data_IF_531040887694
#
_entry.id   IF_531040887694
#
_cell.length_a   1.000
_cell.length_b   1.000
_cell.length_c   1.000
_cell.angle_alpha   90.00
_cell.angle_beta   90.00
_cell.angle_gamma   90.00
#
_symmetry.space_group_name_H-M   'P 1'
#
loop_
_entity.id
_entity.type
_entity.pdbx_description
1 polymer ?
#
# COMPACT_ATOMS: atom_id res chain seq x y z
N UNK A 1 -25.72 -0.13 -0.12
CA UNK A 1 -25.30 1.35 0.56
C UNK A 1 -24.19 1.87 -0.59
N UNK A 2 -24.04 3.52 -0.90
CA UNK A 2 -23.01 4.07 -1.66
C UNK A 2 -21.75 4.33 -1.07
N UNK A 3 -20.77 3.74 -1.22
CA UNK A 3 -19.62 3.48 -1.08
C UNK A 3 -17.91 4.54 -1.64
N UNK A 4 -17.77 5.59 -1.01
CA UNK A 4 -16.71 6.15 -2.38
C UNK A 4 -15.00 5.60 -1.49
N UNK A 5 -14.59 4.95 -2.42
CA UNK A 5 -13.23 4.31 -2.63
C UNK A 5 -12.24 5.58 -3.10
N UNK A 6 -11.57 5.99 -1.61
CA UNK A 6 -10.23 7.06 -2.20
C UNK A 6 -9.11 6.36 -2.35
N UNK A 7 -8.33 6.65 -3.52
CA UNK A 7 -7.35 5.73 -4.30
C UNK A 7 -6.21 6.57 -4.30
N UNK A 8 -4.74 6.58 -3.72
CA UNK A 8 -3.66 7.10 -4.48
C UNK A 8 -2.59 6.42 -4.91
N UNK A 9 -2.90 6.13 -6.12
CA UNK A 9 -1.68 6.01 -7.27
C UNK A 9 -1.48 4.36 -7.79
N UNK A 10 -2.90 3.92 -7.35
CA UNK A 10 -2.92 2.35 -7.38
C UNK A 10 -4.14 2.04 -8.36
N UNK A 11 -5.54 1.44 -7.69
CA UNK A 11 -6.25 1.07 -8.68
C UNK A 11 -7.02 2.30 -9.02
N UNK A 12 -8.12 2.11 -10.61
CA UNK A 12 -7.65 1.07 -12.07
C UNK A 12 -6.00 1.78 -12.27
N UNK A 13 -5.39 2.50 -12.57
CA UNK A 13 -4.03 2.39 -13.47
C UNK A 13 -3.35 1.38 -12.91
N UNK A 14 -2.74 1.26 -11.87
CA UNK A 14 -1.55 -0.25 -11.27
C UNK A 14 -1.94 -1.02 -11.26
N UNK A 15 -1.42 -2.49 -12.23
CA UNK A 15 -1.32 -3.76 -11.45
C UNK A 15 -0.88 -3.90 -10.61
N UNK A 16 -1.11 -4.93 -9.80
CA UNK A 16 -0.86 -4.63 -7.79
C UNK A 16 -1.84 -5.69 -6.93
N UNK A 17 -1.07 -5.77 -5.90
CA UNK A 17 -1.21 -6.33 -4.55
C UNK A 17 -3.18 -5.59 -3.82
N UNK A 18 -2.35 -4.26 -4.16
CA UNK A 18 -3.78 -3.22 -3.28
C UNK A 18 -4.56 -3.52 -4.68
N UNK A 19 -4.33 -3.25 -6.08
CA UNK A 19 -5.41 -2.85 -6.85
C UNK A 19 -5.94 -4.52 -6.83
N UNK A 20 -5.55 -5.26 -7.32
CA UNK A 20 -5.73 -6.80 -7.49
C UNK A 20 -7.51 -6.83 -5.92
N UNK A 21 -7.02 -6.11 -5.16
CA UNK A 21 -7.74 -6.25 -3.86
C UNK A 21 -8.74 -5.90 -3.57
N UNK A 22 -8.94 -4.67 -4.14
CA UNK A 22 -10.13 -3.61 -4.41
C UNK A 22 -10.58 -3.74 -5.65
N UNK A 23 -10.33 -4.29 -6.68
CA UNK A 23 -11.04 -5.05 -7.71
C UNK A 23 -12.26 -6.04 -7.29
N UNK A 24 -11.08 -6.99 -6.25
CA UNK A 24 -12.09 -8.25 -5.44
C UNK A 24 -12.72 -7.75 -4.89
N UNK A 25 -12.75 -6.63 -3.92
CA UNK A 25 -13.39 -6.40 -3.06
C UNK A 25 -14.70 -5.58 -3.94
N UNK A 26 -14.54 -5.12 -4.53
CA UNK A 26 -15.80 -4.57 -5.61
C UNK A 26 -16.51 -5.01 -6.09
N UNK A 27 -15.85 -6.36 -6.93
CA UNK A 27 -16.83 -7.28 -7.75
C UNK A 27 -17.43 -8.27 -6.69
N UNK A 28 -16.98 -8.58 -5.90
CA UNK A 28 -17.20 -9.40 -5.04
C UNK A 28 -18.77 -9.05 -3.64
N UNK A 29 -19.29 -7.47 -3.97
CA UNK A 29 -20.23 -7.07 -3.23
C UNK A 29 -20.97 -6.03 -4.15
N UNK A 30 -22.06 -6.76 -4.80
CA UNK A 30 -22.61 -6.05 -6.07
C UNK A 30 -23.72 -5.95 -5.46
N UNK A 31 -24.02 -6.00 -4.66
CA UNK A 31 -25.12 -5.18 -3.31
C UNK A 31 -24.63 -3.76 -2.96
N UNK A 32 -23.38 -3.38 -3.11
CA UNK A 32 -23.22 -1.76 -2.77
C UNK A 32 -22.83 -1.48 -4.04
N UNK A 33 -23.06 0.10 -4.11
CA UNK A 33 -22.51 1.18 -5.70
C UNK A 33 -21.31 1.51 -5.05
N UNK A 34 -20.27 1.65 -5.57
CA UNK A 34 -18.92 1.67 -5.65
C UNK A 34 -18.68 3.35 -6.38
N UNK A 35 -18.17 4.72 -5.98
CA UNK A 35 -17.45 5.85 -6.23
C UNK A 35 -15.89 5.46 -6.06
N UNK A 36 -15.22 5.63 -7.40
CA UNK A 36 -13.65 5.77 -7.09
C UNK A 36 -13.39 7.73 -7.38
N UNK A 37 -12.90 7.96 -6.06
CA UNK A 37 -12.24 9.03 -6.09
C UNK A 37 -10.48 8.65 -6.23
N UNK A 38 -10.17 9.20 -7.26
CA UNK A 38 -9.03 8.29 -7.30
C UNK A 38 -7.69 9.59 -7.96
N UNK A 39 -6.59 9.72 -7.26
CA UNK A 39 -5.23 10.46 -7.07
C UNK A 39 -4.42 10.12 -7.72
N UNK A 40 -4.38 10.52 -8.96
CA UNK A 40 -2.77 10.46 -10.31
C UNK A 40 -1.88 11.25 -9.98
N UNK A 41 -0.66 10.97 -10.68
CA UNK A 41 0.16 12.30 -10.23
C UNK A 41 0.27 12.98 -11.87
N UNK A 42 -0.27 12.63 -13.01
CA UNK A 42 -0.49 13.22 -14.37
C UNK A 42 -1.51 13.29 -14.71
N UNK A 43 -2.07 14.36 -15.62
CA UNK A 43 -3.21 14.32 -16.17
C UNK A 43 -3.12 13.36 -17.77
N UNK A 44 -2.10 13.29 -17.74
CA UNK A 44 -1.69 12.86 -18.98
C UNK A 44 -1.91 11.12 -19.09
N UNK A 45 -2.61 10.95 -17.80
CA UNK A 45 -2.40 9.27 -17.64
C UNK A 45 -3.80 8.71 -17.48
N UNK A 46 -5.58 10.29 -17.40
CA UNK A 46 -6.29 10.11 -17.49
C UNK A 46 -7.05 9.19 -18.61
N UNK A 47 -8.39 8.22 -17.98
CA UNK A 47 -8.87 7.11 -18.40
C UNK A 47 -7.97 5.95 -19.11
N UNK A 48 -6.69 5.78 -18.89
CA UNK A 48 -5.82 4.46 -18.98
C UNK A 48 -5.74 3.59 -17.94
N UNK A 49 -7.29 3.10 -17.66
CA UNK A 49 -7.34 2.29 -16.61
C UNK A 49 -6.82 0.84 -17.15
N UNK A 50 -5.73 0.08 -16.24
CA UNK A 50 -5.58 -1.40 -16.10
C UNK A 50 -6.60 -2.37 -15.89
N UNK A 51 -7.18 -1.94 -15.51
CA UNK A 51 -9.14 -2.68 -15.16
C UNK A 51 -9.90 -2.71 -15.65
N UNK A 52 -10.80 -3.37 -16.22
CA UNK A 52 -12.17 -3.14 -16.90
C UNK A 52 -12.87 -3.20 -15.04
N UNK A 53 -13.77 -1.57 -15.17
CA UNK A 53 -14.32 -1.39 -13.73
C UNK A 53 -15.83 -2.06 -14.09
N UNK A 54 -15.80 -2.70 -12.77
CA UNK A 54 -17.45 -3.25 -12.25
C UNK A 54 -18.37 -2.85 -12.44
N UNK A 55 -19.43 -3.21 -12.83
CA UNK A 55 -20.78 -2.86 -13.29
C UNK A 55 -21.04 -2.29 -12.17
N UNK A 56 -21.06 -2.44 -10.45
CA UNK A 56 -21.43 -1.50 -9.83
C UNK A 56 -20.98 -0.50 -8.99
N UNK A 57 -19.70 -0.60 -9.88
CA UNK A 57 -18.89 1.37 -10.11
C UNK A 57 -19.71 2.33 -10.61
N UNK A 58 -20.33 2.99 -9.98
CA UNK A 58 -21.15 4.10 -10.89
C UNK A 58 -20.55 5.67 -10.94
N UNK A 59 -19.51 5.74 -10.07
CA UNK A 59 -18.87 6.57 -10.92
C UNK A 59 -17.51 6.61 -10.68
N UNK A 60 -16.42 7.12 -11.54
CA UNK A 60 -14.84 7.06 -11.53
C UNK A 60 -14.39 8.81 -11.39
N UNK A 61 -14.00 9.40 -10.17
CA UNK A 61 -13.80 10.76 -10.71
C UNK A 61 -12.00 10.70 -10.48
N UNK A 62 -11.39 11.37 -11.72
CA UNK A 62 -9.55 11.22 -11.21
C UNK A 62 -9.50 12.48 -11.16
N UNK A 63 -8.41 12.90 -10.00
CA UNK A 63 -7.63 14.02 -9.38
C UNK A 63 -6.43 13.40 -10.14
N UNK A 64 -5.84 14.89 -10.82
CA UNK A 64 -4.67 14.96 -10.63
C UNK A 64 -3.71 15.77 -10.21
N UNK A 65 -1.89 15.30 -9.86
CA UNK A 65 -1.82 16.28 -8.54
C UNK A 65 -0.93 17.50 -9.69
N UNK A 66 -0.96 17.18 -11.00
CA UNK A 66 0.36 18.08 -11.99
C UNK A 66 -1.11 19.57 -12.27
N UNK A 67 -2.53 19.03 -12.07
CA UNK A 67 -3.32 20.09 -12.30
C UNK A 67 -3.03 21.25 -11.46
N UNK A 68 -2.42 21.26 -10.08
CA UNK A 68 -1.78 22.14 -9.06
C UNK A 68 -1.23 22.96 -9.66
N UNK A 69 -0.78 22.65 -10.59
CA UNK A 69 0.65 23.80 -11.66
C UNK A 69 -0.07 24.69 -12.34
N UNK A 70 -1.33 24.38 -12.43
CA UNK A 70 -2.35 24.63 -13.54
C UNK A 70 -3.20 26.15 -13.33
N UNK A 71 -2.92 26.05 -11.92
CA UNK A 71 -4.07 26.83 -10.83
C UNK A 71 -3.51 28.23 -11.71
N UNK A 72 -4.69 28.88 -11.69
CA UNK A 72 -4.06 30.34 -12.81
C UNK A 72 -5.06 31.42 -11.02
N UNK A 73 -4.57 32.97 -11.28
CA UNK A 73 -4.38 33.75 -10.61
C UNK A 73 -5.79 34.55 -11.15
N UNK A 74 -7.06 34.37 -10.93
CA UNK A 74 -7.82 35.50 -10.81
C UNK A 74 -7.59 36.38 -10.20
N UNK A 75 -7.60 37.30 -10.63
CA UNK A 75 -7.43 39.16 -10.02
C UNK A 75 -8.53 39.41 -9.11
N UNK A 76 -9.15 38.40 -8.49
CA UNK A 76 -10.60 39.65 -7.33
C UNK A 76 -10.63 38.58 -6.33
N UNK A 77 -9.79 37.53 -6.49
CA UNK A 77 -10.01 36.68 -5.11
C UNK A 77 -9.19 37.27 -3.84
N UNK A 78 -9.04 38.48 -3.22
CA UNK A 78 -8.63 38.76 -1.86
C UNK A 78 -9.66 38.26 -1.01
N UNK A 79 -8.70 37.34 0.16
CA UNK A 79 -9.47 37.14 1.30
C UNK A 79 -8.41 37.32 2.32
N UNK A 80 -9.31 37.83 3.60
CA UNK A 80 -9.10 38.19 5.28
C UNK A 80 -8.93 37.19 5.11
N UNK A 81 -7.72 36.57 5.91
CA UNK A 81 -7.67 35.68 7.00
C UNK A 81 -8.07 36.11 8.46
N UNK A 82 -8.36 35.19 8.71
CA UNK A 82 -8.73 35.16 10.26
C UNK A 82 -7.29 34.67 11.13
N UNK A 83 -7.19 35.73 12.26
CA UNK A 83 -6.40 34.61 12.99
C UNK A 83 -6.17 33.10 13.61
N UNK A 84 -7.68 32.31 13.41
CA UNK A 84 -7.62 30.97 13.24
C UNK A 84 -7.31 30.42 12.07
N UNK A 85 -7.55 30.89 11.19
CA UNK A 85 -7.22 30.65 9.66
C UNK A 85 -5.66 30.69 9.05
N UNK A 86 -5.14 32.03 10.23
CA UNK A 86 -3.41 32.07 9.82
C UNK A 86 -2.86 30.78 10.82
N UNK A 87 -3.66 30.58 12.20
CA UNK A 87 -2.63 29.49 12.95
C UNK A 87 -2.97 28.39 12.16
N UNK A 88 -3.77 27.73 11.97
CA UNK A 88 -4.16 26.84 10.72
C UNK A 88 -3.41 26.62 9.47
N UNK A 89 -3.11 27.74 9.04
CA UNK A 89 -1.95 27.66 8.00
C UNK A 89 -0.99 27.48 8.14
N UNK A 90 -0.55 28.36 9.57
CA UNK A 90 1.06 27.99 9.93
C UNK A 90 1.42 26.94 10.26
N UNK A 91 0.27 25.62 11.59
CA UNK A 91 0.64 24.62 11.35
C UNK A 91 0.63 23.82 10.47
N UNK A 92 0.16 23.49 9.44
CA UNK A 92 -0.16 23.35 7.94
C UNK A 92 1.27 23.64 7.27
N UNK A 93 1.94 24.70 6.93
CA UNK A 93 3.61 24.87 7.06
C UNK A 93 4.54 24.45 7.81
N UNK A 94 4.16 24.56 9.25
CA UNK A 94 5.49 23.86 9.85
C UNK A 94 5.44 22.08 9.84
N UNK A 95 4.30 21.49 8.66
CA UNK A 95 3.79 19.71 9.04
C UNK A 95 3.36 19.48 10.87
N UNK A 96 2.80 20.27 11.35
CA UNK A 96 2.80 20.15 12.59
C UNK A 96 1.19 19.50 12.40
N UNK A 97 -0.11 19.79 13.52
CA UNK A 97 -1.33 19.19 13.74
C UNK A 97 -1.92 20.81 13.64
N UNK A 98 -2.61 20.63 12.18
CA UNK A 98 -3.23 21.95 11.70
C UNK A 98 -4.64 21.88 12.18
N UNK A 99 -5.38 22.87 12.45
CA UNK A 99 -7.11 22.52 12.61
C UNK A 99 -7.56 22.42 11.15
N UNK A 100 -7.80 20.86 10.57
CA UNK A 100 -8.27 20.93 9.59
C UNK A 100 -9.15 21.04 9.50
N UNK A 101 -10.31 20.90 10.61
CA UNK A 101 -11.81 21.88 10.40
C UNK A 101 -11.73 22.87 9.91
N UNK A 102 -10.79 24.23 10.30
CA UNK A 102 -10.99 25.37 9.97
C UNK A 102 -10.43 24.82 8.06
N UNK A 103 -9.42 24.48 8.14
CA UNK A 103 -9.02 23.92 6.69
C UNK A 103 -10.10 23.88 5.46
N UNK A 104 -10.65 22.86 5.94
CA UNK A 104 -11.75 22.05 5.30
C UNK A 104 -12.72 22.97 4.94
N UNK A 105 -12.93 24.05 5.70
CA UNK A 105 -14.19 25.26 5.27
C UNK A 105 -13.66 26.46 4.70
N UNK A 106 -12.75 26.29 5.03
CA UNK A 106 -11.53 27.60 4.15
C UNK A 106 -12.12 27.52 2.99
N UNK A 107 -11.15 26.19 2.27
CA UNK A 107 -11.05 25.33 0.76
C UNK A 107 -12.29 25.28 0.73
N UNK A 108 -12.99 24.17 1.11
CA UNK A 108 -13.96 23.72 0.51
C UNK A 108 -15.36 24.29 0.77
N UNK A 109 -15.83 24.73 1.59
CA UNK A 109 -17.25 25.52 1.45
C UNK A 109 -17.02 27.01 1.65
N UNK A 110 -16.10 27.82 1.73
CA UNK A 110 -15.52 29.52 1.51
C UNK A 110 -15.28 29.76 0.23
N UNK A 111 -14.52 28.57 -0.29
CA UNK A 111 -13.62 28.38 -2.00
C UNK A 111 -12.82 29.53 -1.66
N UNK A 112 -11.88 29.44 -0.91
CA UNK A 112 -11.19 30.28 -0.71
C UNK A 112 -10.21 29.96 -1.54
N UNK A 113 -9.22 30.76 -2.56
CA UNK A 113 -8.47 30.76 -4.33
C UNK A 113 -7.29 29.79 -3.25
N UNK A 114 -7.01 28.61 -3.86
CA UNK A 114 -5.51 28.80 -2.97
C UNK A 114 -3.87 29.67 -3.83
N UNK A 115 -4.46 30.26 -4.82
CA UNK A 115 -3.71 31.25 -5.38
C UNK A 115 -3.68 32.03 -4.16
N UNK A 116 -4.87 32.64 -3.99
CA UNK A 116 -5.10 33.73 -2.94
C UNK A 116 -4.19 33.90 -1.44
N UNK A 117 -4.14 32.22 -1.11
CA UNK A 117 -3.27 32.48 -0.14
C UNK A 117 -1.70 32.40 -0.43
N UNK A 118 -1.47 31.35 -1.70
CA UNK A 118 -0.21 31.31 -1.85
C UNK A 118 0.62 32.63 -2.28
N UNK A 119 0.00 33.95 -2.81
CA UNK A 119 0.84 34.82 -3.26
C UNK A 119 0.34 35.98 -2.05
N UNK A 120 -0.33 35.51 -1.28
CA UNK A 120 -0.69 37.09 -0.08
C UNK A 120 1.02 37.07 0.84
N UNK A 121 0.61 38.30 1.09
CA UNK A 121 1.57 38.46 2.39
C UNK A 121 1.63 37.94 3.62
N UNK A 122 0.59 37.30 3.93
CA UNK A 122 0.13 36.46 5.28
C UNK A 122 0.85 35.45 4.77
N UNK A 123 1.16 34.50 3.19
CA UNK A 123 1.93 33.63 3.00
C UNK A 123 3.35 33.58 3.31
N UNK A 124 3.32 34.86 2.83
CA UNK A 124 4.95 35.38 2.77
C UNK A 124 5.75 35.63 4.26
N UNK A 125 4.69 36.25 5.37
CA UNK A 125 4.96 36.69 6.15
C UNK A 125 4.85 35.11 7.19
N UNK A 126 4.05 33.87 6.99
CA UNK A 126 4.41 32.71 7.83
C UNK A 126 5.47 32.18 7.34
N UNK A 127 6.38 32.31 6.58
CA UNK A 127 7.25 31.40 5.26
C UNK A 127 8.67 32.65 5.96
N UNK A 128 8.80 33.97 6.24
CA UNK A 128 9.33 34.27 6.97
C UNK A 128 10.23 34.31 8.05
N UNK A 129 9.02 34.10 9.16
CA UNK A 129 8.75 33.75 10.52
C UNK A 129 9.59 32.51 10.24
N UNK A 130 8.82 31.25 9.68
CA UNK A 130 9.18 30.05 9.82
C UNK A 130 11.00 29.56 9.60
N UNK A 131 11.40 30.27 8.53
CA UNK A 131 12.67 30.52 7.76
C UNK A 131 13.66 31.05 8.88
N UNK A 132 13.47 32.27 9.68
CA UNK A 132 13.75 32.55 10.47
C UNK A 132 14.58 31.86 11.72
N UNK A 133 13.17 31.12 11.94
CA UNK A 133 12.92 30.21 13.43
C UNK A 133 13.99 28.89 13.05
N UNK A 134 13.17 28.12 12.38
CA UNK A 134 13.24 27.24 12.33
C UNK A 134 14.45 26.25 11.12
N UNK A 135 14.61 27.34 10.11
CA UNK A 135 15.43 27.18 9.12
C UNK A 135 16.79 28.34 8.76
N UNK A 136 17.38 29.20 10.02
CA UNK A 136 18.23 30.01 9.77
C UNK A 136 19.78 29.87 8.67
N UNK A 137 19.83 29.06 8.36
CA UNK A 137 21.11 28.61 7.64
C UNK A 137 20.74 28.48 6.48
N UNK A 138 19.10 28.06 5.72
CA UNK A 138 18.74 27.69 4.62
C UNK A 138 18.33 29.45 3.73
N UNK A 139 18.88 29.18 1.97
CA UNK A 139 18.04 30.24 1.61
C UNK A 139 16.97 30.56 1.47
N UNK A 140 16.04 31.85 2.16
CA UNK A 140 14.63 31.76 1.94
C UNK A 140 14.01 31.35 0.58
N UNK A 141 14.54 31.96 -1.04
CA UNK A 141 14.08 30.97 -2.14
C UNK A 141 14.19 29.13 -2.03
N UNK A 142 15.21 28.91 -2.07
CA UNK A 142 15.09 27.38 -1.57
C UNK A 142 13.67 26.76 -0.46
N UNK A 143 13.96 27.47 0.92
CA UNK A 143 12.98 27.29 1.45
C UNK A 143 11.33 27.53 0.80
N UNK A 144 11.67 28.64 -0.03
CA UNK A 144 9.92 29.08 -0.72
C UNK A 144 9.76 28.28 -1.66
N UNK A 145 10.54 27.53 -2.34
CA UNK A 145 9.91 26.89 -3.14
C UNK A 145 9.66 25.42 -2.74
N UNK A 146 10.68 24.91 -1.95
CA UNK A 146 10.04 23.34 -1.30
C UNK A 146 8.97 23.77 -0.69
N UNK A 147 8.53 24.61 0.13
CA UNK A 147 7.03 24.56 0.56
C UNK A 147 6.19 24.86 -0.02
N UNK A 148 6.45 25.65 -1.25
CA UNK A 148 5.15 25.70 -2.16
C UNK A 148 5.37 24.65 -2.64
N UNK A 149 6.16 23.64 -3.30
CA UNK A 149 6.26 22.88 -4.25
C UNK A 149 5.42 20.90 -3.07
N UNK A 150 5.72 21.27 -1.69
CA UNK A 150 4.53 20.80 -0.94
C UNK A 150 3.59 21.10 -0.13
N UNK A 151 2.99 21.99 -0.54
CA UNK A 151 1.71 22.46 -0.13
C UNK A 151 0.76 22.73 -0.67
N UNK A 152 1.43 22.88 -2.20
CA UNK A 152 0.50 23.59 -3.31
C UNK A 152 -0.42 22.23 -3.66
N UNK A 153 0.04 20.86 -3.86
CA UNK A 153 -1.14 19.61 -4.12
C UNK A 153 -1.70 19.83 -2.75
N UNK A 154 -1.72 19.86 -1.94
CA UNK A 154 -2.34 19.63 -0.46
C UNK A 154 -3.48 20.38 -0.81
N UNK A 155 -3.35 21.91 -0.65
CA UNK A 155 -4.14 23.04 -0.92
C UNK A 155 -5.26 22.75 -2.22
N UNK A 156 -4.71 22.23 -3.15
CA UNK A 156 -5.39 22.18 -4.72
C UNK A 156 -6.62 20.70 -4.09
N UNK A 157 -5.76 19.78 -3.21
CA UNK A 157 -6.78 18.64 -3.43
C UNK A 157 -7.89 19.09 -1.56
N UNK A 158 -7.85 19.79 -0.82
CA UNK A 158 -8.63 20.42 -0.09
C UNK A 158 -9.58 21.50 -0.74
N UNK A 159 -9.60 21.80 -2.13
CA UNK A 159 -10.58 22.60 -3.12
C UNK A 159 -11.43 21.67 -3.55
N UNK A 160 -10.97 20.64 -3.39
CA UNK A 160 -11.69 19.86 -4.35
C UNK A 160 -13.12 19.12 -3.85
N UNK A 161 -14.42 19.31 -4.94
CA UNK A 161 -15.70 18.65 -4.16
C UNK A 161 -15.94 17.37 -3.84
N UNK A 162 -16.28 16.82 -2.97
CA UNK A 162 -16.41 15.42 -2.78
C UNK A 162 -17.39 14.70 -3.10
N UNK A 163 -16.86 13.17 -3.87
CA UNK A 163 -18.28 13.06 -4.14
C UNK A 163 -19.37 12.28 -2.88
N UNK A 164 -20.82 12.41 -3.26
CA UNK A 164 -21.97 12.10 -2.04
C UNK A 164 -21.95 10.72 -1.70
N UNK A 165 -21.78 10.01 -0.78
CA UNK A 165 -21.97 8.71 -0.17
C UNK A 165 -22.34 8.36 1.09
N UNK A 166 -22.27 7.49 1.42
CA UNK A 166 -22.79 7.19 2.67
C UNK A 166 -21.74 6.49 3.87
N UNK A 167 -20.51 6.20 2.90
CA UNK A 167 -18.94 5.96 3.78
C UNK A 167 -18.13 6.33 3.18
N UNK A 168 -17.30 6.80 3.79
CA UNK A 168 -15.71 7.12 2.62
C UNK A 168 -14.89 6.23 3.01
N UNK A 169 -14.21 5.51 1.95
CA UNK A 169 -12.77 4.35 2.46
C UNK A 169 -12.08 4.84 1.72
N UNK A 170 -10.65 5.21 2.47
CA UNK A 170 -9.40 5.45 1.79
C UNK A 170 -8.71 4.34 2.27
N UNK A 171 -7.58 3.82 0.50
CA UNK A 171 -6.64 3.04 0.98
C UNK A 171 -5.50 3.27 1.32
N UNK A 172 -4.93 4.55 1.76
CA UNK A 172 -3.81 4.93 2.37
C UNK A 172 -4.22 6.28 3.47
N UNK A 173 -3.02 6.41 4.27
CA UNK A 173 -3.23 8.01 5.08
C UNK A 173 -2.60 8.98 4.65
N UNK A 174 -2.10 8.60 3.37
CA UNK A 174 -1.56 10.07 2.51
C UNK A 174 -2.71 11.31 1.87
N UNK A 175 -2.20 11.59 1.03
CA UNK A 175 -3.64 12.49 0.16
C UNK A 175 -4.76 11.73 0.12
N UNK A 176 -4.83 10.21 -0.52
CA UNK A 176 -6.53 9.75 0.10
C UNK A 176 -6.85 9.46 1.01
N UNK A 177 -6.13 9.59 2.21
CA UNK A 177 -6.97 9.83 3.51
C UNK A 177 -6.95 11.46 3.81
N UNK A 178 -6.52 12.03 3.96
CA UNK A 178 -6.85 13.39 3.89
C UNK A 178 -8.23 13.81 2.98
N UNK A 179 -7.95 13.23 1.87
CA UNK A 179 -8.91 13.56 0.95
C UNK A 179 -10.28 12.68 1.57
N UNK A 180 -10.23 11.90 2.12
CA UNK A 180 -11.09 11.02 2.52
C UNK A 180 -11.61 11.60 3.80
N UNK A 181 -11.12 12.12 4.57
CA UNK A 181 -11.50 13.00 5.86
C UNK A 181 -12.40 13.98 5.24
N UNK A 182 -11.68 15.09 4.28
CA UNK A 182 -12.65 15.94 3.77
C UNK A 182 -13.91 15.59 3.62
N UNK A 183 -13.89 14.83 2.45
CA UNK A 183 -15.67 13.64 2.55
C UNK A 183 -16.22 13.51 3.53
N UNK A 184 -15.71 12.78 4.58
CA UNK A 184 -16.20 12.38 5.48
C UNK A 184 -16.82 13.54 6.64
N UNK A 185 -15.57 14.50 6.38
CA UNK A 185 -16.48 15.97 7.38
C UNK A 185 -17.30 16.86 6.57
N UNK A 186 -16.96 17.14 4.93
CA UNK A 186 -18.07 17.75 4.38
C UNK A 186 -19.17 17.13 4.60
N UNK A 187 -20.21 16.01 4.41
CA UNK A 187 -21.23 15.00 4.38
C UNK A 187 -21.75 14.80 5.85
N UNK A 188 -20.84 14.40 6.58
CA UNK A 188 -21.19 14.01 8.00
C UNK A 188 -21.15 12.42 8.16
N UNK A 189 -20.66 11.97 7.44
CA UNK A 189 -20.17 10.44 7.19
C UNK A 189 -19.43 9.74 7.99
N UNK A 190 -19.52 8.72 8.19
CA UNK A 190 -18.01 7.54 8.66
C UNK A 190 -16.98 7.97 7.64
N UNK A 191 -15.97 7.47 7.90
CA UNK A 191 -14.47 7.08 7.30
C UNK A 191 -13.72 5.77 7.79
N UNK A 192 -13.56 5.29 7.21
CA UNK A 192 -12.98 4.21 7.05
C UNK A 192 -11.34 3.99 6.16
N UNK A 193 -9.90 3.96 6.89
CA UNK A 193 -9.03 3.81 6.60
C UNK A 193 -8.19 2.19 6.32
N UNK A 194 -8.19 2.03 5.50
CA UNK A 194 -7.53 0.40 5.12
C UNK A 194 -5.45 0.94 5.05
N UNK A 195 -5.09 0.64 5.51
CA UNK A 195 -3.55 0.28 5.25
C UNK A 195 -3.25 -1.00 5.03
N UNK A 196 -2.30 -1.28 3.73
CA UNK A 196 -1.48 -2.41 3.17
C UNK A 196 -0.57 -2.66 3.61
N UNK A 197 0.65 -1.41 3.38
CA UNK A 197 1.67 -0.91 4.35
C UNK A 197 1.41 0.13 5.16
N UNK A 198 2.50 0.43 5.57
CA UNK A 198 2.66 1.54 7.28
C UNK A 198 3.25 2.94 5.67
N UNK A 199 2.34 3.84 5.09
CA UNK A 199 2.38 4.69 4.41
C UNK A 199 3.34 5.51 4.91
N UNK A 200 3.75 6.20 5.72
CA UNK A 200 4.30 6.87 6.80
C UNK A 200 5.71 6.65 6.42
N UNK A 201 6.02 5.41 6.94
CA UNK A 201 7.30 4.57 6.95
C UNK A 201 7.90 4.42 4.85
N UNK A 202 6.94 4.09 4.15
CA UNK A 202 7.14 3.86 2.88
C UNK A 202 7.37 5.23 2.29
N UNK A 203 6.60 6.73 2.56
CA UNK A 203 7.14 7.90 2.25
C UNK A 203 8.42 8.11 2.64
N UNK A 204 8.96 7.79 3.96
CA UNK A 204 9.97 8.39 4.62
C UNK A 204 11.31 7.29 4.11
N UNK A 205 11.06 6.04 3.73
CA UNK A 205 12.14 5.68 2.79
C UNK A 205 12.46 6.28 1.70
N UNK A 206 11.65 6.65 0.91
CA UNK A 206 11.23 7.44 -0.51
C UNK A 206 11.98 8.43 -0.11
N UNK A 207 11.64 9.18 0.47
CA UNK A 207 12.61 10.87 0.51
C UNK A 207 13.62 10.80 1.10
N UNK A 208 13.87 9.81 2.03
CA UNK A 208 15.31 9.50 2.20
C UNK A 208 16.78 9.10 0.84
N UNK A 209 16.09 8.06 0.42
CA UNK A 209 16.28 7.85 -1.20
C UNK A 209 16.26 8.78 -2.16
N UNK A 210 15.48 9.52 -2.14
CA UNK A 210 15.36 10.46 -3.07
C UNK A 210 16.36 11.31 -3.56
N UNK A 211 16.80 11.71 -4.54
CA UNK A 211 17.63 12.72 -5.35
C UNK A 211 17.33 14.05 -5.03
N UNK A 212 15.71 14.00 -5.75
CA UNK A 212 15.20 15.32 -5.76
C UNK A 212 15.22 16.48 -4.80
N UNK A 213 15.37 15.22 -3.61
CA UNK A 213 14.73 15.87 -2.40
C UNK A 213 16.06 17.01 -1.53
N UNK A 214 16.23 17.88 -1.32
CA UNK A 214 17.23 18.86 -1.20
C UNK A 214 17.52 18.41 0.91
N UNK A 215 18.60 17.94 0.99
CA UNK A 215 18.73 17.35 2.16
C UNK A 215 18.43 18.05 3.58
N UNK A 216 18.43 19.23 3.51
CA UNK A 216 18.02 20.11 4.21
C UNK A 216 15.91 20.34 5.00
N UNK A 217 16.15 19.59 3.74
CA UNK A 217 14.40 19.51 3.81
C UNK A 217 13.89 18.35 4.26
N UNK A 218 14.80 17.21 4.02
CA UNK A 218 14.11 15.90 4.18
C UNK A 218 13.04 15.85 5.12
N UNK A 219 13.16 16.02 6.40
CA UNK A 219 12.43 16.19 7.46
C UNK A 219 10.94 16.92 7.24
N UNK A 220 11.19 17.84 6.73
CA UNK A 220 9.85 18.27 6.17
C UNK A 220 9.16 17.71 5.70
N UNK A 221 9.67 17.20 4.84
CA UNK A 221 9.00 15.96 3.43
C UNK A 221 8.07 15.03 4.55
N UNK A 222 8.90 14.29 5.35
CA UNK A 222 8.94 13.26 5.94
C UNK A 222 7.47 13.71 7.26
N UNK A 223 7.39 15.10 7.66
CA UNK A 223 6.68 15.39 8.75
C UNK A 223 5.22 15.75 8.38
N UNK A 224 5.20 16.03 6.78
CA UNK A 224 4.32 16.27 5.88
C UNK A 224 3.07 15.13 5.82
N UNK A 225 3.99 14.01 5.44
CA UNK A 225 3.04 12.99 5.28
C UNK A 225 2.85 12.12 6.45
N UNK A 226 3.66 12.21 7.69
CA UNK A 226 2.89 12.52 9.10
C UNK A 226 2.14 12.93 9.50
N UNK A 227 1.55 14.27 9.51
CA UNK A 227 0.57 15.05 9.05
C UNK A 227 -0.62 14.81 8.90
N UNK A 228 -0.17 14.23 7.70
CA UNK A 228 -1.55 13.95 6.30
C UNK A 228 -2.31 12.15 7.05
N UNK A 229 -0.96 11.81 7.89
CA UNK A 229 -1.47 10.37 8.24
C UNK A 229 -2.73 10.58 9.33
N UNK A 230 -1.97 11.52 10.28
CA UNK A 230 -2.80 11.88 11.44
C UNK A 230 -3.77 12.81 11.26
N UNK A 231 -4.24 13.31 10.09
CA UNK A 231 -5.91 13.94 9.44
C UNK A 231 -6.63 12.64 9.73
N UNK A 232 -6.17 11.88 8.98
CA UNK A 232 -6.77 10.37 8.57
C UNK A 232 -7.36 9.55 9.78
N UNK A 233 -5.94 9.12 10.87
CA UNK A 233 -6.29 8.56 11.81
C UNK A 233 -7.02 9.64 13.21
N UNK A 234 -6.91 10.79 12.82
CA UNK A 234 -7.86 11.36 13.90
C UNK A 234 -9.56 11.34 13.18
N UNK A 235 -9.75 11.89 12.31
CA UNK A 235 -10.98 11.33 11.71
C UNK A 235 -11.59 10.34 11.03
N UNK A 236 -10.84 9.12 10.96
CA UNK A 236 -11.44 7.87 10.87
C UNK A 236 -12.35 7.52 12.42
N UNK A 237 -13.30 6.56 11.43
CA UNK A 237 -14.29 5.84 12.53
C UNK A 237 -13.52 4.12 12.55
N UNK A 238 -12.96 3.93 12.07
CA UNK A 238 -12.20 2.49 11.97
C UNK A 238 -11.14 2.69 10.80
N UNK A 239 -10.03 2.12 11.27
CA UNK A 239 -8.93 1.86 10.81
C UNK A 239 -8.30 0.42 10.83
N UNK A 240 -8.21 0.15 9.44
CA UNK A 240 -7.98 -1.52 9.21
C UNK A 240 -6.67 -1.62 8.71
N UNK A 241 -5.60 -2.73 9.91
CA UNK A 241 -4.35 -3.42 9.32
C UNK A 241 -4.78 -5.18 9.12
N UNK A 242 -3.67 -5.22 7.83
CA UNK A 242 -3.52 -7.04 7.03
C UNK A 242 -3.00 -7.57 8.63
N UNK A 243 -2.43 -7.34 9.97
CA UNK A 243 -2.18 -8.12 10.70
C UNK A 243 -1.63 -6.81 12.13
N UNK A 244 -1.56 -7.93 13.19
CA UNK A 244 -1.39 -7.62 14.64
C UNK A 244 -0.28 -6.26 14.74
N UNK A 245 1.10 -6.52 13.99
CA UNK A 245 1.96 -5.76 13.95
C UNK A 245 1.75 -4.39 13.24
N UNK A 246 1.24 -4.54 12.36
CA UNK A 246 0.75 -2.83 11.45
C UNK A 246 -0.38 -2.74 12.49
N UNK A 247 -1.16 -2.92 12.62
CA UNK A 247 -2.02 -2.41 14.10
C UNK A 247 -1.65 -1.82 15.20
N UNK A 248 -0.35 -2.60 16.18
CA UNK A 248 0.46 -1.73 17.01
C UNK A 248 0.65 -0.48 16.38
N UNK A 249 1.71 -0.44 14.72
CA UNK A 249 2.45 0.56 14.46
C UNK A 249 1.60 1.91 14.60
N UNK A 250 0.37 1.25 13.60
CA UNK A 250 -1.23 2.51 13.74
C UNK A 250 -0.94 3.32 14.91
N UNK A 251 -1.23 2.41 16.70
CA UNK A 251 -1.25 2.86 16.85
C UNK A 251 -0.27 3.84 17.44
N UNK A 252 0.99 3.23 17.89
CA UNK A 252 1.93 3.71 17.69
C UNK A 252 2.42 5.43 17.03
N UNK A 253 1.84 5.40 15.88
CA UNK A 253 1.56 6.49 14.89
C UNK A 253 0.62 7.82 15.35
N UNK A 254 0.02 7.38 16.51
CA UNK A 254 -1.26 7.94 17.08
C UNK A 254 -2.65 7.54 16.93
N UNK A 255 -2.79 6.42 16.10
CA UNK A 255 -4.22 6.22 15.70
C UNK A 255 -5.08 5.94 17.67
N UNK A 256 -5.95 5.95 17.69
CA UNK A 256 -6.77 5.54 18.99
C UNK A 256 -7.18 3.44 18.70
N UNK A 257 -6.71 3.28 19.26
CA UNK A 257 -6.70 1.75 19.54
C UNK A 257 -7.97 1.16 19.53
N UNK A 258 -9.22 2.25 19.87
CA UNK A 258 -10.53 1.48 19.93
C UNK A 258 -11.35 1.71 18.59
N UNK A 259 -10.15 2.29 17.57
CA UNK A 259 -10.72 2.55 16.04
C UNK A 259 -10.28 1.46 15.40
N UNK A 260 -9.20 0.66 15.47
CA UNK A 260 -8.03 -0.21 14.93
C UNK A 260 -8.63 -1.69 15.06
N UNK A 261 -8.84 -2.00 13.43
CA UNK A 261 -9.18 -3.30 13.23
C UNK A 261 -8.00 -4.00 12.49
N UNK A 262 -7.97 -5.70 12.89
CA UNK A 262 -7.22 -6.44 12.07
C UNK A 262 -8.46 -7.08 11.26
N UNK A 263 -7.99 -6.64 9.40
CA UNK A 263 -8.85 -7.72 8.29
C UNK A 263 -7.69 -7.80 7.38
N UNK A 264 -7.57 -9.01 7.52
CA UNK A 264 -6.50 -9.84 6.73
C UNK A 264 -7.00 -9.98 5.11
N UNK A 265 -5.95 -10.04 4.06
CA UNK A 265 -6.38 -10.19 2.91
C UNK A 265 -6.43 -11.73 3.32
N UNK A 266 -7.65 -11.97 1.82
CA UNK A 266 -8.30 -13.32 1.55
C UNK A 266 -7.82 -14.10 0.30
N UNK A 267 -7.84 -15.06 0.20
CA UNK A 267 -8.00 -16.12 -1.16
C UNK A 267 -8.43 -16.70 -1.46
N UNK A 268 -8.94 -16.88 -2.73
CA UNK A 268 -10.17 -17.92 -3.64
C UNK A 268 -9.66 -19.33 -3.55
N UNK A 269 -9.98 -19.55 -3.10
CA UNK A 269 -9.96 -21.31 -2.97
C UNK A 269 -10.08 -21.97 -4.26
N UNK A 270 -11.30 -21.53 -5.01
CA UNK A 270 -11.71 -22.14 -6.54
C UNK A 270 -11.07 -22.22 -7.04
N UNK A 271 -9.62 -21.16 -7.10
CA UNK A 271 -9.12 -20.69 -7.93
C UNK A 271 -7.84 -21.50 -8.13
N UNK A 272 -7.45 -22.06 -6.51
CA UNK A 272 -5.92 -22.87 -6.13
C UNK A 272 -5.80 -23.93 -5.48
N UNK A 273 -7.20 -24.41 -5.04
CA UNK A 273 -7.61 -24.98 -3.93
C UNK A 273 -7.76 -26.57 -4.22
N UNK A 274 -7.79 -26.50 -5.95
CA UNK A 274 -8.32 -28.46 -6.54
C UNK A 274 -6.85 -28.32 -7.59
N UNK A 275 -5.54 -27.41 -6.63
CA UNK A 275 -4.49 -27.98 -7.53
C UNK A 275 -3.67 -29.11 -7.17
N UNK A 276 -3.80 -30.59 -7.73
CA UNK A 276 -2.86 -31.47 -7.29
C UNK A 276 -1.66 -31.61 -7.20
N UNK A 277 -1.14 -32.14 -5.74
CA UNK A 277 0.51 -32.27 -6.09
C UNK A 277 1.34 -32.56 -7.11
N UNK A 278 2.08 -32.23 -7.39
CA UNK A 278 3.33 -32.11 -8.70
C UNK A 278 3.84 -34.19 -8.63
N UNK A 279 3.67 -34.25 -9.67
CA UNK A 279 4.08 -36.01 -9.68
C UNK A 279 5.75 -35.68 -10.53
N UNK A 280 6.18 -36.38 -9.55
CA UNK A 280 7.63 -36.69 -9.47
C UNK A 280 7.87 -37.03 -11.20
N UNK A 281 9.00 -35.84 -11.48
CA UNK A 281 9.19 -35.61 -12.92
C UNK A 281 11.06 -35.79 -12.99
N UNK A 282 12.01 -36.24 -11.51
CA UNK A 282 13.13 -35.93 -11.31
C UNK A 282 13.65 -34.59 -11.37
N UNK A 283 13.00 -33.51 -11.38
CA UNK A 283 13.08 -32.39 -11.07
C UNK A 283 12.32 -31.84 -10.02
N UNK A 284 12.90 -30.54 -9.15
CA UNK A 284 12.76 -30.15 -8.17
C UNK A 284 12.27 -28.23 -8.55
N UNK A 285 11.05 -28.30 -8.73
CA UNK A 285 10.63 -27.45 -9.35
C UNK A 285 10.33 -25.52 -8.13
N UNK A 286 11.25 -24.45 -8.16
CA UNK A 286 10.79 -23.83 -7.27
C UNK A 286 9.94 -22.46 -7.84
N UNK A 287 9.39 -22.32 -7.24
CA UNK A 287 8.79 -20.81 -8.28
C UNK A 287 8.59 -19.70 -7.76
N UNK A 288 9.00 -18.42 -7.93
CA UNK A 288 8.72 -16.97 -7.45
C UNK A 288 7.82 -16.27 -8.34
N UNK A 289 6.75 -16.06 -7.60
CA UNK A 289 5.71 -15.24 -7.93
C UNK A 289 5.90 -13.57 -7.47
N UNK A 290 6.34 -12.92 -8.37
CA UNK A 290 6.64 -11.36 -8.01
C UNK A 290 7.45 -10.51 -9.00
N UNK A 291 7.12 -9.43 -8.81
CA UNK A 291 7.87 -8.16 -10.00
C UNK A 291 9.04 -8.18 -9.95
N UNK A 292 9.76 -8.03 -11.08
CA UNK A 292 11.04 -7.46 -10.93
C UNK A 292 11.25 -6.05 -10.39
N UNK A 293 11.57 -5.84 -8.93
CA UNK A 293 12.06 -4.77 -8.51
C UNK A 293 12.70 -4.80 -7.36
N UNK A 294 13.55 -4.10 -6.86
CA UNK A 294 14.36 -3.93 -5.99
C UNK A 294 14.29 -4.90 -4.49
N UNK A 295 13.22 -4.49 -4.38
CA UNK A 295 12.45 -4.38 -3.06
C UNK A 295 12.24 -6.28 -2.68
N UNK A 296 12.04 -6.41 -3.95
CA UNK A 296 11.92 -8.22 -4.05
C UNK A 296 12.99 -9.03 -3.90
N UNK A 297 13.96 -8.03 -4.16
CA UNK A 297 15.58 -8.91 -4.19
C UNK A 297 16.22 -10.09 -4.89
N UNK A 298 16.03 -10.24 -6.08
CA UNK A 298 15.58 -11.16 -6.80
C UNK A 298 17.16 -11.27 -6.92
N UNK A 299 18.14 -10.47 -6.45
CA UNK A 299 19.75 -11.20 -6.84
C UNK A 299 20.34 -11.53 -5.46
N UNK A 300 19.34 -11.50 -4.42
CA UNK A 300 19.96 -12.72 -3.54
C UNK A 300 18.85 -14.11 -3.91
N UNK A 301 17.89 -14.07 -4.12
CA UNK A 301 17.03 -15.18 -4.60
C UNK A 301 17.83 -15.96 -5.58
N UNK A 302 18.94 -15.44 -6.59
CA UNK A 302 19.41 -15.76 -7.96
C UNK A 302 20.41 -16.25 -7.19
N UNK A 303 21.75 -15.85 -6.02
CA UNK A 303 22.39 -15.87 -5.20
C UNK A 303 22.19 -17.25 -4.91
N UNK A 304 21.16 -17.69 -3.67
CA UNK A 304 20.82 -18.75 -2.88
C UNK A 304 20.66 -19.68 -3.29
N UNK A 305 20.11 -19.56 -4.99
CA UNK A 305 20.01 -20.81 -6.33
C UNK A 305 21.09 -21.30 -6.76
N UNK A 306 22.37 -20.59 -6.83
CA UNK A 306 23.66 -20.74 -7.54
C UNK A 306 23.88 -21.54 -5.96
N UNK A 307 23.78 -21.70 -5.14
CA UNK A 307 24.54 -22.45 -3.64
C UNK A 307 23.85 -23.47 -3.57
N UNK A 308 22.30 -23.54 -3.96
CA UNK A 308 21.22 -24.78 -3.93
C UNK A 308 21.84 -25.95 -4.77
N UNK A 309 21.69 -24.99 -6.46
CA UNK A 309 22.17 -26.10 -7.61
C UNK A 309 23.32 -26.74 -7.37
N UNK A 310 24.32 -26.37 -6.54
CA UNK A 310 25.50 -26.71 -6.44
C UNK A 310 25.47 -28.19 -5.48
N UNK A 311 24.36 -28.97 -4.67
CA UNK A 311 23.76 -29.58 -4.06
C UNK A 311 23.03 -30.32 -4.25
N UNK A 312 21.95 -29.68 -4.97
CA UNK A 312 21.00 -30.26 -5.38
C UNK A 312 20.61 -29.75 -7.09
N UNK A 313 21.62 -30.71 -8.17
CA UNK A 313 21.80 -30.76 -9.67
C UNK A 313 20.33 -30.63 -10.05
N UNK A 314 19.05 -31.33 -9.65
CA UNK A 314 17.99 -30.96 -10.34
C UNK A 314 17.01 -30.04 -9.99
N UNK A 315 17.36 -29.09 -9.03
CA UNK A 315 16.64 -28.07 -9.03
C UNK A 315 16.58 -27.03 -10.23
N UNK A 316 15.24 -26.53 -10.06
CA UNK A 316 14.98 -25.58 -11.48
C UNK A 316 14.43 -24.29 -10.68
N UNK A 317 14.57 -22.97 -10.95
CA UNK A 317 13.72 -22.12 -10.43
C UNK A 317 13.12 -21.01 -11.25
N UNK A 318 11.85 -21.16 -11.09
CA UNK A 318 10.79 -19.98 -12.25
C UNK A 318 10.72 -19.00 -10.81
N UNK A 319 11.09 -17.79 -12.35
CA UNK A 319 10.66 -16.56 -11.68
C UNK A 319 9.65 -16.20 -12.44
N UNK A 320 8.21 -15.49 -11.61
CA UNK A 320 7.04 -14.92 -12.58
C UNK A 320 6.61 -13.83 -12.02
N UNK A 321 6.45 -13.06 -12.88
CA UNK A 321 5.94 -11.49 -13.41
C UNK A 321 6.59 -10.64 -13.46
N UNK A 322 5.72 -9.56 -14.14
CA UNK A 322 6.15 -8.40 -14.81
C UNK A 322 8.08 -7.95 -14.44
N UNK A 323 8.87 -7.19 -15.32
CA UNK A 323 9.89 -6.43 -15.28
C UNK A 323 8.94 -5.05 -14.43
N UNK A 324 8.82 -4.59 -13.21
CA UNK A 324 8.75 -3.21 -12.71
C UNK A 324 9.62 -2.24 -13.12
N UNK A 325 11.38 -2.56 -12.99
CA UNK A 325 12.06 -1.49 -12.85
C UNK A 325 13.31 -2.50 -13.97
N UNK A 326 13.19 -2.05 -15.61
CA UNK A 326 14.00 -2.46 -16.59
C UNK A 326 15.64 -2.32 -16.04
N UNK A 327 16.31 -1.60 -15.39
CA UNK A 327 17.04 -1.51 -14.69
C UNK A 327 18.07 -2.97 -13.75
N UNK A 328 16.95 -2.80 -12.92
CA UNK A 328 17.24 -3.79 -11.93
C UNK A 328 16.77 -5.04 -12.53
N UNK A 329 16.00 -5.30 -13.78
CA UNK A 329 15.46 -7.04 -14.59
C UNK A 329 17.00 -7.06 -14.98
N UNK A 330 17.50 -5.81 -15.86
CA UNK A 330 18.65 -6.12 -16.66
C UNK A 330 20.14 -6.82 -15.92
N UNK A 331 20.08 -6.22 -14.41
CA UNK A 331 21.25 -6.30 -13.43
C UNK A 331 21.14 -8.23 -13.25
N UNK A 332 19.46 -8.59 -13.07
CA UNK A 332 19.16 -9.82 -12.40
C UNK A 332 20.01 -10.39 -13.36
N UNK A 333 19.63 -10.62 -14.65
CA UNK A 333 19.78 -11.31 -16.11
C UNK A 333 21.15 -11.17 -16.20
N UNK A 334 22.16 -10.15 -15.92
CA UNK A 334 23.43 -10.07 -15.95
C UNK A 334 24.19 -10.91 -14.51
N UNK A 335 23.28 -10.88 -13.46
CA UNK A 335 24.20 -11.63 -12.76
C UNK A 335 24.23 -13.39 -12.84
N UNK A 336 22.90 -13.86 -13.82
CA UNK A 336 22.61 -15.10 -13.85
C UNK A 336 23.75 -15.34 -15.21
N UNK A 337 23.78 -14.78 -15.40
CA UNK A 337 25.02 -15.16 -17.19
C UNK A 337 26.21 -15.10 -16.14
N UNK A 338 26.59 -13.85 -15.34
CA UNK A 338 27.77 -14.01 -14.61
C UNK A 338 28.27 -15.24 -13.91
N UNK A 339 27.48 -15.74 -12.93
CA UNK A 339 27.66 -17.01 -12.52
C UNK A 339 27.41 -18.47 -13.15
N UNK A 340 26.94 -17.83 -14.15
CA UNK A 340 26.91 -19.30 -15.03
C UNK A 340 25.26 -20.34 -14.97
N UNK A 341 24.55 -19.93 -13.76
CA UNK A 341 23.79 -20.78 -13.29
C UNK A 341 22.89 -21.33 -14.39
N UNK A 342 22.73 -22.29 -14.97
CA UNK A 342 21.76 -22.57 -15.74
C UNK A 342 20.12 -22.81 -14.93
N UNK A 343 19.16 -23.19 -15.83
CA UNK A 343 17.79 -23.80 -15.11
C UNK A 343 16.98 -22.43 -14.00
N UNK A 344 17.52 -21.35 -14.46
CA UNK A 344 16.69 -20.61 -14.11
C UNK A 344 16.13 -19.89 -15.11
N UNK A 345 14.42 -19.37 -15.01
CA UNK A 345 13.71 -19.31 -15.68
C UNK A 345 12.78 -18.05 -15.48
N UNK A 346 12.55 -17.80 -16.57
CA UNK A 346 12.17 -15.60 -15.81
C UNK A 346 11.05 -15.80 -17.07
N UNK A 347 9.64 -16.27 -17.30
CA UNK A 347 9.06 -16.22 -18.35
C UNK A 347 8.13 -14.93 -18.47
N UNK A 348 8.01 -14.28 -17.26
CA UNK A 348 7.42 -12.50 -17.16
C UNK A 348 5.79 -13.30 -16.63
N UNK A 349 4.60 -12.09 -17.23
CA UNK A 349 3.19 -12.34 -16.39
C UNK A 349 3.02 -13.72 -17.04
N UNK A 350 2.69 -14.73 -16.44
CA UNK A 350 2.13 -16.14 -16.61
C UNK A 350 0.66 -16.12 -15.64
N UNK A 351 0.33 -17.65 -16.26
CA UNK A 351 -1.10 -17.44 -15.30
C UNK A 351 -0.37 -19.10 -14.44
N UNK A 352 0.11 -17.95 -12.99
CA UNK A 352 0.04 -18.79 -12.10
C UNK A 352 -0.65 -19.98 -11.68
N UNK A 353 -1.84 -20.30 -11.45
CA UNK A 353 -2.19 -21.30 -10.97
C UNK A 353 -2.11 -22.92 -12.11
N UNK A 354 -1.57 -22.57 -12.99
CA UNK A 354 -1.35 -23.40 -14.03
C UNK A 354 0.27 -24.22 -13.85
N UNK A 355 1.67 -23.02 -13.38
CA UNK A 355 2.48 -22.86 -13.05
C UNK A 355 2.56 -23.69 -11.80
N UNK A 356 1.58 -23.31 -10.73
CA UNK A 356 2.11 -24.07 -9.49
C UNK A 356 1.51 -26.11 -9.64
N UNK A 357 1.18 -26.54 -10.98
CA UNK A 357 0.91 -28.19 -11.07
C UNK A 357 2.05 -28.17 -11.28
N UNK A 358 3.34 -27.71 -11.59
CA UNK A 358 4.39 -28.40 -11.85
C UNK A 358 5.52 -27.53 -10.92
N UNK A 359 5.01 -27.11 -9.91
CA UNK A 359 5.90 -26.48 -8.14
C UNK A 359 5.58 -27.39 -7.89
N UNK A 360 7.45 -27.32 -7.10
CA UNK A 360 7.19 -28.50 -5.20
C UNK A 360 6.89 -27.41 -4.16
N UNK A 361 7.64 -26.13 -4.33
CA UNK A 361 7.40 -25.15 -3.30
C UNK A 361 7.66 -24.06 -3.88
N UNK A 362 7.33 -22.76 -3.12
CA UNK A 362 7.89 -21.69 -3.47
C UNK A 362 8.89 -20.51 -2.43
N UNK A 363 9.49 -19.92 -3.19
CA UNK A 363 10.40 -18.70 -2.49
C UNK A 363 10.08 -17.16 -2.66
N UNK A 364 10.46 -16.44 -1.16
CA UNK A 364 10.25 -15.07 -1.39
C UNK A 364 11.37 -14.14 -0.67
N UNK A 365 11.80 -13.80 -1.48
CA UNK A 365 13.44 -13.11 -1.06
C UNK A 365 13.19 -11.65 -0.37
N UNK A 366 12.00 -11.10 -0.55
CA UNK A 366 11.67 -9.66 -0.53
C UNK A 366 12.21 -9.70 0.90
N UNK A 367 13.05 -7.43 0.85
CA UNK A 367 13.35 -6.89 1.53
C UNK A 367 12.18 -6.58 2.31
N UNK A 368 10.90 -5.61 1.90
CA UNK A 368 9.59 -5.49 3.00
C UNK A 368 8.68 -6.48 2.09
N UNK A 369 7.48 -6.50 3.00
CA UNK A 369 6.03 -7.15 2.77
C UNK A 369 4.90 -6.26 4.02
N UNK A 370 3.92 -6.15 3.50
CA UNK A 370 2.97 -6.56 4.09
C UNK A 370 2.46 -7.76 4.48
N UNK A 371 1.52 -8.15 3.80
CA UNK A 371 0.87 -9.57 4.02
C UNK A 371 0.53 -10.25 1.98
N UNK A 372 1.93 -10.68 2.10
CA UNK A 372 2.30 -11.40 0.94
C UNK A 372 1.03 -12.10 0.72
N UNK A 373 0.31 -11.54 -0.81
CA UNK A 373 -0.41 -12.72 -1.24
C UNK A 373 0.12 -13.39 -2.06
N UNK A 374 1.31 -13.66 -2.57
CA UNK A 374 1.80 -15.01 -3.18
C UNK A 374 1.82 -15.92 -2.53
N UNK A 375 2.21 -15.53 -1.03
CA UNK A 375 2.74 -17.18 0.08
C UNK A 375 0.94 -17.58 0.36
N UNK A 376 0.11 -16.77 0.26
CA UNK A 376 -1.08 -17.48 0.63
C UNK A 376 -1.71 -18.10 -1.02
N UNK A 377 -1.42 -17.66 -1.75
CA UNK A 377 -2.08 -18.46 -2.77
C UNK A 377 -0.92 -19.72 -3.39
N UNK A 378 0.31 -19.31 -2.74
CA UNK A 378 1.16 -20.97 -2.44
C UNK A 378 0.22 -21.90 -1.69
N UNK A 379 0.14 -20.84 -0.62
CA UNK A 379 -0.42 -22.00 0.81
C UNK A 379 -1.84 -22.57 0.13
N UNK A 380 -2.62 -21.84 -0.87
CA UNK A 380 -4.22 -21.99 -1.53
C UNK A 380 -3.40 -23.46 -2.02
N UNK A 381 -1.99 -23.45 -3.14
CA UNK A 381 -2.11 -24.12 -3.84
C UNK A 381 -1.30 -25.94 -3.13
N UNK A 382 -1.52 -25.99 -1.95
CA UNK A 382 -0.73 -27.09 -1.26
C UNK A 382 1.01 -26.82 -1.23
N UNK A 383 1.41 -25.47 -1.59
CA UNK A 383 3.24 -25.18 -1.99
C UNK A 383 3.43 -24.86 -0.87
N UNK A 384 3.92 -25.45 -0.04
CA UNK A 384 4.91 -24.65 1.02
C UNK A 384 5.97 -23.74 0.28
N UNK A 385 6.23 -22.83 1.33
CA UNK A 385 6.70 -21.12 1.40
C UNK A 385 8.73 -21.46 1.92
N UNK A 386 9.40 -20.72 1.30
CA UNK A 386 10.56 -20.30 2.18
C UNK A 386 10.44 -18.94 2.25
N UNK A 387 10.26 -18.12 3.11
CA UNK A 387 10.34 -16.66 2.65
C UNK A 387 11.51 -16.15 3.89
N UNK A 388 11.55 -14.82 3.30
CA UNK A 388 12.43 -13.78 4.30
C UNK A 388 11.39 -13.42 5.83
N UNK A 389 11.87 -12.90 6.74
CA UNK A 389 11.25 -12.70 8.00
C UNK A 389 10.98 -10.99 7.78
N UNK A 390 9.78 -10.92 6.98
CA UNK A 390 9.74 -9.55 6.75
C UNK A 390 8.04 -9.60 6.68
N UNK A 391 7.41 -8.03 7.38
CA UNK A 391 5.82 -8.18 6.97
C UNK A 391 5.27 -9.47 8.52
N UNK A 392 4.28 -9.81 8.14
CA UNK A 392 3.92 -11.14 8.56
C UNK A 392 3.96 -12.24 7.98
N UNK A 393 5.44 -12.50 7.28
CA UNK A 393 5.86 -14.01 6.99
C UNK A 393 6.03 -14.60 7.66
N UNK A 394 6.81 -14.05 8.97
CA UNK A 394 6.77 -15.17 9.93
C UNK A 394 5.27 -16.30 10.73
N UNK A 395 4.34 -15.08 10.95
CA UNK A 395 2.85 -15.26 11.19
C UNK A 395 2.47 -16.05 10.13
N UNK A 396 2.45 -16.31 8.82
CA UNK A 396 1.59 -17.10 7.77
C UNK A 396 2.68 -18.29 8.06
N UNK A 397 4.14 -18.25 8.03
CA UNK A 397 4.65 -19.92 7.78
C UNK A 397 4.48 -20.59 9.20
N UNK A 398 4.77 -20.05 10.71
CA UNK A 398 4.89 -20.82 11.57
C UNK A 398 3.64 -20.80 12.63
N UNK A 399 2.41 -19.64 11.74
CA UNK A 399 1.69 -19.09 12.79
C UNK A 399 1.65 -18.45 14.49
N UNK A 400 0.36 -17.83 14.54
CA UNK A 400 0.27 -17.29 15.42
C UNK A 400 -0.42 -18.51 16.72
N UNK A 401 0.86 -19.25 17.13
CA UNK A 401 -0.19 -20.45 18.15
C UNK A 401 -1.52 -21.02 18.21
N UNK A 402 -1.52 -21.18 16.18
CA UNK A 402 -2.83 -21.72 16.07
C UNK A 402 -3.42 -22.88 15.72
N UNK A 403 -2.23 -23.50 16.43
CA UNK A 403 -1.70 -25.12 16.68
C UNK A 403 -1.75 -25.57 15.42
N UNK A 404 -1.82 -25.11 14.39
CA UNK A 404 -1.24 -26.17 12.93
C UNK A 404 -0.16 -26.62 12.72
N UNK A 405 0.57 -25.99 13.00
CA UNK A 405 2.40 -26.13 12.72
C UNK A 405 2.80 -25.46 11.68
N UNK A 406 4.26 -25.23 11.41
CA UNK A 406 4.52 -24.89 10.09
C UNK A 406 4.26 -25.03 8.61
N UNK A 407 4.10 -24.22 7.90
CA UNK A 407 3.70 -24.24 6.39
C UNK A 407 4.49 -24.01 5.42
N UNK A 408 5.99 -23.59 6.56
CA UNK A 408 7.22 -23.36 5.20
C UNK A 408 8.75 -23.09 6.36
N UNK A 409 9.49 -22.26 5.91
CA UNK A 409 10.60 -21.99 6.27
C UNK A 409 11.09 -20.35 6.09
N UNK A 410 11.24 -19.96 7.21
CA UNK A 410 11.72 -17.83 7.68
C UNK A 410 13.08 -17.90 7.97
N UNK A 411 13.73 -17.17 6.71
CA UNK A 411 15.02 -16.64 7.21
C UNK A 411 15.60 -15.38 6.69
N UNK A 412 15.97 -14.69 8.01
CA UNK A 412 16.87 -13.37 7.44
C UNK A 412 17.09 -12.82 5.85
N UNK A 413 16.29 -11.70 5.90
CA UNK A 413 16.37 -10.62 4.57
C UNK A 413 17.51 -10.82 3.99
N UNK A 414 18.00 -10.71 2.78
CA UNK A 414 19.29 -10.36 2.46
C UNK A 414 20.69 -11.42 2.92
N UNK A 415 20.03 -12.43 3.08
CA UNK A 415 21.11 -13.63 3.54
C UNK A 415 20.76 -14.76 2.54
N UNK A 416 21.75 -15.00 1.30
CA UNK A 416 21.76 -15.69 0.62
C UNK A 416 21.81 -17.23 0.49
N UNK A 417 22.86 -17.55 2.01
CA UNK A 417 23.33 -18.50 2.21
C UNK A 417 22.41 -19.56 3.24
N UNK A 418 21.51 -18.37 4.30
CA UNK A 418 20.64 -19.16 5.16
C UNK A 418 19.23 -19.16 3.79
N UNK A 419 18.83 -18.60 3.00
CA UNK A 419 17.63 -19.04 2.12
C UNK A 419 18.13 -19.95 1.51
N UNK A 420 19.04 -20.49 1.00
CA UNK A 420 19.83 -21.73 0.20
C UNK A 420 19.78 -23.02 1.15
N UNK A 421 19.93 -22.48 1.86
CA UNK A 421 20.18 -23.51 2.90
C UNK A 421 18.61 -24.18 3.29
N UNK A 422 17.51 -23.32 3.85
CA UNK A 422 16.27 -23.14 3.56
C UNK A 422 15.41 -24.08 2.52
N UNK A 423 15.99 -23.52 1.43
CA UNK A 423 15.64 -24.30 -0.04
C UNK A 423 16.28 -25.67 -0.08
N UNK A 424 17.65 -25.84 0.12
CA UNK A 424 17.41 -27.38 -0.31
C UNK A 424 17.30 -28.36 1.36
N UNK A 425 16.70 -28.02 2.54
CA UNK A 425 15.61 -28.49 3.57
C UNK A 425 14.30 -29.25 2.61
N UNK A 426 13.98 -28.39 1.95
CA UNK A 426 12.51 -28.91 1.47
C UNK A 426 12.85 -29.51 0.49
N UNK A 427 14.11 -28.65 -0.23
CA UNK A 427 14.35 -29.89 -1.66
C UNK A 427 14.43 -31.48 -1.48
N UNK A 428 15.40 -31.50 -0.54
CA UNK A 428 15.89 -32.91 -0.13
C UNK A 428 14.83 -34.26 1.41
N UNK A 429 13.76 -33.00 1.44
CA UNK A 429 12.34 -33.94 2.68
C UNK A 429 11.12 -33.73 1.87
N UNK A 430 10.99 -34.69 1.31
CA UNK A 430 9.74 -34.25 0.22
C UNK A 430 8.31 -34.76 1.65
N UNK A 431 8.73 -35.49 2.56
CA UNK A 431 7.24 -36.06 3.69
C UNK A 431 7.86 -34.76 4.78
N UNK A 432 8.39 -33.45 5.13
CA UNK A 432 8.34 -32.24 5.67
C UNK A 432 7.59 -31.50 4.56
N UNK A 433 7.81 -31.46 3.21
CA UNK A 433 7.30 -30.55 2.33
C UNK A 433 6.12 -30.84 2.43
N UNK A 434 5.27 -31.85 2.48
CA UNK A 434 3.96 -32.47 2.21
C UNK A 434 3.44 -32.04 3.68
N UNK A 435 3.99 -32.34 4.97
CA UNK A 435 3.09 -31.84 6.12
C UNK A 435 2.85 -30.43 5.96
N UNK A 436 4.40 -29.33 5.74
CA UNK A 436 4.06 -28.00 5.46
C UNK A 436 2.82 -27.73 4.26
N UNK A 437 2.73 -28.24 3.33
CA UNK A 437 1.64 -28.02 2.43
C UNK A 437 0.20 -27.82 2.99
N UNK A 438 0.19 -29.38 3.81
CA UNK A 438 -1.10 -29.54 4.45
C UNK A 438 -1.52 -28.19 5.72
N UNK A 439 -0.52 -28.02 6.41
CA UNK A 439 -0.17 -26.74 7.28
C UNK A 439 -0.50 -25.44 6.86
N UNK A 440 -0.22 -25.46 5.73
CA UNK A 440 -1.00 -24.26 4.51
C UNK A 440 -2.08 -23.88 4.44
N UNK A 441 -2.80 -25.45 3.71
CA UNK A 441 -3.45 -25.30 3.43
C UNK A 441 -5.04 -25.01 4.35
N UNK A 442 -4.52 -25.94 5.60
CA UNK A 442 -5.61 -25.63 6.66
C UNK A 442 -5.57 -23.59 6.95
N UNK A 443 -3.89 -23.14 7.05
CA UNK A 443 -4.51 -21.81 7.46
C UNK A 443 -4.86 -21.19 6.81
N UNK A 444 -4.92 -21.11 5.50
CA UNK A 444 -5.78 -20.36 4.40
C UNK A 444 -7.28 -20.54 4.88
N UNK A 445 -7.73 -21.81 5.01
CA UNK A 445 -9.10 -22.87 4.75
C UNK A 445 -9.69 -21.69 6.11
N UNK A 446 -8.64 -21.68 7.15
CA UNK A 446 -9.24 -21.26 8.73
C UNK A 446 -9.43 -19.91 8.59
N UNK A 447 -8.24 -19.12 8.05
CA UNK A 447 -8.29 -17.94 8.50
C UNK A 447 -7.90 -16.56 7.01
N UNK A 448 -7.98 -17.16 6.09
CA UNK A 448 -7.70 -16.59 4.84
C UNK A 448 -8.89 -16.89 4.09
N UNK A 449 -9.64 -17.28 3.98
CA UNK A 449 -10.77 -17.23 2.98
C UNK A 449 -11.26 -15.81 2.31
N UNK A 450 -11.30 -15.88 1.07
CA UNK A 450 -11.72 -14.19 0.39
C UNK A 450 -13.27 -14.31 0.60
N UNK A 451 -13.96 -14.82 0.78
CA UNK A 451 -15.27 -14.77 1.73
C UNK A 451 -15.03 -14.39 3.28
N UNK A 452 -14.40 -14.54 3.48
CA UNK A 452 -14.61 -14.24 5.11
C UNK A 452 -13.73 -12.81 5.31
N UNK A 453 -12.83 -12.51 4.27
CA UNK A 453 -12.51 -10.69 3.88
C UNK A 453 -12.96 -9.83 3.60
N UNK A 454 -14.37 -10.37 2.54
CA UNK A 454 -15.06 -9.46 2.24
C UNK A 454 -16.28 -9.33 3.34
N UNK A 455 -16.91 -10.29 3.78
CA UNK A 455 -17.74 -10.06 5.05
C UNK A 455 -17.49 -9.16 6.28
N UNK A 456 -16.29 -9.33 6.72
CA UNK A 456 -15.40 -8.77 7.44
C UNK A 456 -15.20 -7.28 7.28
N UNK A 457 -15.26 -6.76 6.05
CA UNK A 457 -15.41 -5.68 5.61
C UNK A 457 -16.97 -5.44 5.37
N UNK A 458 -17.75 -6.18 4.74
CA UNK A 458 -19.07 -5.66 4.94
C UNK A 458 -19.63 -5.19 6.14
N UNK A 459 -19.02 -6.25 7.25
CA UNK A 459 -19.81 -5.71 8.78
C UNK A 459 -18.87 -4.57 9.50
N UNK A 460 -17.64 -4.74 8.69
CA UNK A 460 -16.67 -3.11 9.66
C UNK A 460 -17.56 -1.93 8.58
N UNK A 461 -18.22 -1.94 7.50
CA UNK A 461 -18.98 -0.97 6.73
C UNK A 461 -20.32 -1.10 7.53
N UNK A 462 -21.41 -1.59 7.70
CA UNK A 462 -22.34 -1.94 8.50
C UNK A 462 -22.19 -1.12 9.82
N UNK A 463 -21.31 -1.49 10.67
CA UNK A 463 -20.81 -0.84 11.91
C UNK A 463 -20.40 0.38 12.33
N UNK A 464 -19.66 0.39 11.22
CA UNK A 464 -19.54 2.48 11.38
C UNK A 464 -21.00 3.38 11.25
N UNK A 465 -21.68 2.85 10.09
CA UNK A 465 -22.73 3.75 9.72
C UNK A 465 -23.65 3.17 10.82
N UNK A 466 -23.91 2.35 11.36
CA UNK A 466 -24.76 2.13 12.80
C UNK A 466 -24.50 3.12 13.77
N UNK A 467 -23.29 2.90 14.15
CA UNK A 467 -22.61 4.21 15.24
C UNK A 467 -23.15 5.64 15.03
N UNK A 468 -22.28 5.85 13.66
CA UNK A 468 -22.59 7.13 13.26
C UNK A 468 -24.32 7.79 13.00
N UNK A 469 -24.89 6.48 12.76
CA UNK A 469 -27.13 6.94 13.06
C UNK A 469 -26.93 7.69 14.44
N UNK A 470 -26.69 6.47 15.10
CA UNK A 470 -27.36 6.72 16.88
C UNK A 470 -25.78 8.33 17.44
N UNK A 471 -24.97 8.43 16.20
CA UNK A 471 -24.54 9.76 17.48
C UNK A 471 -25.09 11.11 16.62
N UNK A 472 -25.42 10.73 15.13
CA UNK A 472 -26.73 11.45 14.82
C UNK A 472 -27.45 12.01 15.32
N UNK A 473 -28.20 11.19 16.22
CA UNK A 473 -29.77 11.08 16.57
C UNK A 473 -29.77 11.72 18.28
N UNK A 474 -28.28 11.66 18.58
CA UNK A 474 -27.88 12.37 20.06
C UNK A 474 -27.63 13.75 19.86
#
# INVERSE_FOLDING_TARGET
>A
MRICMVLEGCYPYVRGGVSSWMHSLITSNPQHEYMLWVIGPKAEDAGKFKYELPANVVECREVFLDNALRLGTSGSDYHAFTESEIDALRELVLARSPDWGTLFRMYNEQHVSVMSFLMSETFLGILLDICKTEYPHVAFTDFFHTVRSMFLPILYLLSMEPPKADVYHATSTGYGGMLAALGAWKYERPLIVTEHGIYTREREEEILRARWVVPQFRQQWINMFYMLSGCAYERADSVTALFRRYSDIQVELGCDPRKCRIIANGIRMDRFGSIEEKQPDGYIDITAVVRIHPIKDIKTMIQAFFLLKQRVPEARLHILGDIDDEEYGRECRELIAHLGVADIDMPGNVNVAEYFKRTDFTVLSSISEGQPLAVLESFAAGRPCVTTDVGCCRDLLEGTDDGIGAAGKVVPPMHARALADALELLATHPEMRREMAEHGRERVRRYFLHEDMVDNYNKNYEEVLRRWRVSALN
#
